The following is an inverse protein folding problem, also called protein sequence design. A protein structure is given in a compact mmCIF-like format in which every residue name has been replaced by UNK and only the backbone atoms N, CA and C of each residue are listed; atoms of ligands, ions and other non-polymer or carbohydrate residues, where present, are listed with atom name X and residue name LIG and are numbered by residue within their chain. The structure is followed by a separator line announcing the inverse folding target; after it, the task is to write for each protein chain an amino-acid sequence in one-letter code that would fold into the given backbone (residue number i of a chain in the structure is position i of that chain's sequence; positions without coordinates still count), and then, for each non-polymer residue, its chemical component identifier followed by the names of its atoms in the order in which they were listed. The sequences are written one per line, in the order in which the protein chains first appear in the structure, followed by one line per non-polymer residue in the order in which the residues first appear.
data_IF_425080307726
#
_entry.id   IF_425080307726
#
_cell.length_a   1.000
_cell.length_b   1.000
_cell.length_c   1.000
_cell.angle_alpha   90.00
_cell.angle_beta   90.00
_cell.angle_gamma   90.00
#
_symmetry.space_group_name_H-M   'P 1'
#
loop_
_entity.id
_entity.type
_entity.pdbx_description
1 polymer ?
#
# COMPACT_ATOMS: atom_id res chain seq x y z
N UNK A 1 -44.04 8.92 -28.47
CA UNK A 1 -43.71 8.66 -27.54
C UNK A 1 -43.32 7.28 -26.72
N UNK A 2 -44.01 6.25 -27.32
CA UNK A 2 -42.98 4.63 -27.01
C UNK A 2 -41.87 4.79 -27.59
N UNK A 3 -40.87 5.22 -28.55
CA UNK A 3 -39.27 5.37 -29.06
C UNK A 3 -39.26 5.91 -27.38
N UNK A 4 -39.25 6.96 -27.25
CA UNK A 4 -38.83 7.81 -26.01
C UNK A 4 -38.46 7.34 -24.80
N UNK A 5 -39.54 6.60 -24.41
CA UNK A 5 -39.82 5.53 -23.24
C UNK A 5 -38.71 4.54 -22.93
N UNK A 6 -38.22 3.98 -24.47
CA UNK A 6 -37.34 3.11 -24.38
C UNK A 6 -36.18 3.49 -24.39
N UNK A 7 -35.45 4.79 -24.76
CA UNK A 7 -34.64 5.55 -24.64
C UNK A 7 -34.19 5.89 -23.55
N UNK A 8 -35.05 6.55 -22.61
CA UNK A 8 -34.94 6.69 -21.13
C UNK A 8 -34.67 5.43 -20.03
N UNK A 9 -35.57 4.04 -20.63
CA UNK A 9 -35.26 3.07 -19.95
C UNK A 9 -33.69 2.69 -20.27
N UNK A 10 -32.95 2.80 -21.37
CA UNK A 10 -31.84 2.22 -21.91
C UNK A 10 -30.73 3.36 -21.47
N UNK A 11 -31.14 4.47 -21.24
CA UNK A 11 -30.14 5.27 -19.72
C UNK A 11 -29.81 5.01 -18.83
N UNK A 12 -30.78 4.19 -18.20
CA UNK A 12 -30.82 3.92 -16.52
C UNK A 12 -30.08 2.33 -16.37
N UNK A 13 -29.93 1.74 -17.44
CA UNK A 13 -28.86 1.02 -17.59
C UNK A 13 -27.31 1.07 -17.72
N UNK A 14 -26.88 2.47 -18.22
CA UNK A 14 -25.57 2.71 -17.73
C UNK A 14 -24.80 2.88 -16.29
N UNK A 15 -25.17 1.80 -15.27
CA UNK A 15 -24.57 1.87 -14.31
C UNK A 15 -23.29 1.26 -14.60
N UNK A 16 -22.75 2.07 -14.48
CA UNK A 16 -20.88 2.13 -14.57
C UNK A 16 -20.77 1.04 -13.77
N UNK A 17 -20.45 -0.47 -14.45
CA UNK A 17 -19.48 -1.62 -13.56
C UNK A 17 -18.51 -1.00 -13.21
N UNK A 18 -18.17 -0.76 -12.31
CA UNK A 18 -16.86 -0.52 -11.08
C UNK A 18 -16.75 -2.17 -11.15
N UNK A 19 -15.60 -2.64 -11.38
CA UNK A 19 -14.90 -4.08 -10.78
C UNK A 19 -14.77 -3.47 -9.50
N UNK A 20 -15.46 -4.24 -8.10
CA UNK A 20 -15.02 -3.66 -7.38
C UNK A 20 -13.85 -4.52 -6.58
N UNK A 21 -12.82 -3.59 -6.11
CA UNK A 21 -11.19 -3.61 -5.72
C UNK A 21 -11.63 -4.81 -4.41
N UNK A 22 -11.52 -5.95 -4.29
CA UNK A 22 -11.82 -6.39 -3.22
C UNK A 22 -10.85 -6.67 -2.33
N UNK A 23 -9.75 -5.84 -2.28
CA UNK A 23 -8.66 -5.28 -1.32
C UNK A 23 -9.14 -3.96 -0.47
N UNK A 24 -9.68 -4.09 0.72
CA UNK A 24 -10.16 -2.90 1.37
C UNK A 24 -8.52 -2.13 1.74
N UNK A 25 -8.89 -1.07 1.85
CA UNK A 25 -7.91 0.36 2.31
C UNK A 25 -6.72 0.08 0.92
N UNK A 26 -7.45 -0.21 -0.25
CA UNK A 26 -6.15 -0.64 -1.47
C UNK A 26 -5.03 0.57 -1.60
N UNK A 27 -5.42 2.23 -1.23
CA UNK A 27 -4.27 2.79 -1.32
C UNK A 27 -3.86 2.98 -0.05
N UNK A 28 -3.57 2.52 1.29
CA UNK A 28 -2.78 2.85 2.55
C UNK A 28 -3.71 4.14 2.81
N UNK A 29 -4.59 4.71 2.82
CA UNK A 29 -4.99 5.95 3.49
C UNK A 29 -5.82 5.63 4.43
N UNK A 30 -6.35 4.51 5.30
CA UNK A 30 -7.17 4.56 6.12
C UNK A 30 -5.95 3.81 7.21
N UNK A 31 -5.77 4.58 7.95
CA UNK A 31 -4.70 4.39 8.99
C UNK A 31 -5.03 5.10 10.59
N UNK A 32 -4.86 4.34 11.69
CA UNK A 32 -5.04 4.93 13.08
C UNK A 32 -4.12 6.25 12.91
N UNK A 33 -3.19 6.62 13.39
CA UNK A 33 -2.45 7.69 13.33
C UNK A 33 -1.32 7.50 12.86
N UNK A 34 -1.06 8.97 12.29
CA UNK A 34 0.31 8.92 11.59
C UNK A 34 1.71 9.37 12.56
N UNK A 35 2.82 8.38 12.05
CA UNK A 35 3.35 7.74 13.06
C UNK A 35 5.11 8.85 12.46
N UNK A 36 5.25 9.09 13.70
CA UNK A 36 6.70 10.09 13.05
C UNK A 36 7.88 9.16 14.00
N UNK A 37 9.03 8.45 12.53
CA UNK A 37 9.60 7.45 13.09
C UNK A 37 9.97 6.22 12.03
N UNK A 38 10.78 5.33 12.51
CA UNK A 38 10.97 4.20 12.32
C UNK A 38 9.89 2.87 12.91
N UNK A 39 9.28 2.52 12.18
CA UNK A 39 8.35 1.25 12.79
C UNK A 39 9.41 -0.12 12.77
N UNK A 40 9.41 -0.44 14.18
CA UNK A 40 10.31 -1.16 15.01
C UNK A 40 9.81 -2.14 15.57
N UNK A 41 8.51 -2.73 15.21
CA UNK A 41 7.73 -3.81 15.52
C UNK A 41 6.50 -4.08 14.73
N UNK A 42 6.63 -5.30 14.37
CA UNK A 42 5.11 -5.63 13.87
C UNK A 42 3.81 -5.69 14.56
N UNK A 43 3.38 -5.35 15.64
CA UNK A 43 2.85 -4.53 16.61
C UNK A 43 2.54 -3.35 16.49
N UNK A 44 3.37 -2.35 15.70
CA UNK A 44 3.72 -1.15 15.44
C UNK A 44 2.94 -0.61 14.06
N UNK A 45 3.40 -1.61 13.53
CA UNK A 45 2.86 -1.38 11.89
C UNK A 45 1.18 -1.85 11.87
N UNK A 46 0.77 -3.21 12.32
CA UNK A 46 -0.47 -3.78 12.70
C UNK A 46 -1.44 -2.75 13.59
N UNK A 47 -0.71 -1.88 14.55
CA UNK A 47 -1.54 -1.39 15.37
C UNK A 47 -1.77 0.40 15.04
N UNK A 48 -0.90 0.94 13.77
CA UNK A 48 -1.17 2.19 12.99
C UNK A 48 -1.91 1.80 11.70
N UNK A 49 -1.86 0.18 10.80
CA UNK A 49 -2.95 0.33 9.86
C UNK A 49 -4.16 0.18 9.55
N UNK A 50 -5.21 0.22 9.06
CA UNK A 50 -6.42 -0.20 9.24
C UNK A 50 -6.30 -1.36 7.79
N UNK A 51 -7.17 -2.66 7.83
CA UNK A 51 -7.19 -3.49 6.81
C UNK A 51 -5.64 -4.07 6.70
N UNK A 52 -4.46 -3.77 6.89
CA UNK A 52 -3.15 -4.10 6.12
C UNK A 52 -2.34 -4.92 7.65
N UNK A 53 -1.61 -5.69 7.18
CA UNK A 53 -1.21 -6.03 8.65
C UNK A 53 0.13 -7.22 8.19
N UNK A 54 1.33 -7.05 8.68
CA UNK A 54 2.73 -7.91 8.76
C UNK A 54 2.32 -9.05 9.20
N UNK A 55 2.08 -10.47 8.25
CA UNK A 55 2.41 -11.85 8.79
C UNK A 55 3.51 -12.14 9.82
N UNK A 56 5.05 -11.62 9.58
CA UNK A 56 6.14 -11.91 9.94
C UNK A 56 6.74 -11.00 11.24
N UNK A 57 7.87 -11.30 11.44
CA UNK A 57 8.55 -10.93 12.38
C UNK A 57 8.92 -9.41 12.05
N UNK A 58 9.11 -9.33 10.61
CA UNK A 58 9.42 -8.52 9.77
C UNK A 58 8.75 -6.81 10.15
N UNK A 59 9.14 -5.65 9.90
CA UNK A 59 8.56 -4.27 10.16
C UNK A 59 8.58 -3.43 8.66
N UNK A 60 7.93 -3.89 8.16
CA UNK A 60 6.82 -2.65 7.08
C UNK A 60 7.03 -1.09 7.74
N UNK A 61 7.62 -0.66 6.96
CA UNK A 61 7.19 1.40 6.92
C UNK A 61 5.85 1.75 6.87
N UNK A 62 5.77 2.57 7.06
CA UNK A 62 4.53 3.56 6.55
C UNK A 62 5.01 5.03 6.55
N UNK A 63 4.91 5.41 5.45
CA UNK A 63 5.81 6.11 4.62
C UNK A 63 4.23 7.57 4.62
N UNK A 64 4.63 8.97 4.73
CA UNK A 64 3.75 9.90 5.13
C UNK A 64 4.45 11.29 4.34
N UNK A 65 3.56 11.66 3.27
CA UNK A 65 3.72 12.98 2.49
C UNK A 65 3.30 14.36 3.22
N UNK A 66 2.65 14.19 4.14
CA UNK A 66 1.87 15.08 5.81
C UNK A 66 2.28 15.50 6.78
N UNK A 67 3.31 14.38 7.50
CA UNK A 67 4.29 14.78 8.55
C UNK A 67 4.93 15.55 8.92
N UNK A 68 5.82 16.01 9.40
CA UNK A 68 6.97 16.62 10.08
C UNK A 68 8.04 16.30 9.48
N UNK A 69 8.69 17.02 8.59
CA UNK A 69 9.54 16.78 7.31
C UNK A 69 10.98 15.98 8.42
N UNK A 70 10.97 16.48 9.37
CA UNK A 70 12.46 16.04 10.65
C UNK A 70 11.85 14.48 11.03
N UNK A 71 10.67 13.63 10.52
CA UNK A 71 10.32 12.23 10.93
C UNK A 71 11.10 11.43 9.60
N UNK A 72 11.67 10.58 10.16
CA UNK A 72 12.57 9.37 9.46
C UNK A 72 11.22 9.30 8.01
N UNK A 73 10.07 8.88 8.29
CA UNK A 73 9.22 8.51 7.44
C UNK A 73 8.34 9.48 6.95
N UNK A 74 8.43 10.81 6.44
CA UNK A 74 8.69 11.74 5.62
C UNK A 74 8.86 11.60 4.14
N UNK A 75 7.88 11.81 3.15
CA UNK A 75 8.21 11.59 2.24
C UNK A 75 8.09 13.04 1.19
N UNK A 76 8.57 13.38 0.26
CA UNK A 76 9.72 12.26 -0.39
C UNK A 76 10.82 12.35 0.23
N UNK A 77 10.98 13.35 0.43
CA UNK A 77 12.61 14.00 1.09
C UNK A 77 13.00 14.17 2.51
N UNK A 78 13.16 13.14 3.55
CA UNK A 78 13.05 13.52 5.14
C UNK A 78 14.57 14.46 5.62
N UNK A 79 14.29 15.14 5.99
CA UNK A 79 15.49 15.48 7.12
C UNK A 79 15.93 15.09 7.90
N UNK A 80 15.36 13.92 9.06
CA UNK A 80 15.76 12.79 9.61
C UNK A 80 17.40 12.64 9.34
N UNK A 81 18.05 13.11 10.44
CA UNK A 81 19.68 12.93 10.75
C UNK A 81 20.44 11.23 11.05
N UNK A 82 19.55 10.25 11.09
CA UNK A 82 19.59 9.09 12.16
C UNK A 82 20.01 7.93 10.38
N UNK A 83 20.46 6.62 11.04
CA UNK A 83 20.89 5.66 10.27
C UNK A 83 19.70 5.76 9.17
N UNK A 84 19.77 5.64 7.49
CA UNK A 84 18.94 5.66 6.57
C UNK A 84 18.55 4.83 5.86
N UNK A 85 17.47 4.23 6.35
CA UNK A 85 16.70 3.30 5.25
C UNK A 85 15.92 3.33 4.53
N UNK A 86 14.88 3.67 3.99
CA UNK A 86 14.55 3.48 2.34
C UNK A 86 14.94 4.63 1.44
N UNK A 87 15.81 5.25 0.69
CA UNK A 87 16.01 6.53 0.39
C UNK A 87 15.63 6.58 -1.38
N UNK A 88 15.40 7.94 -1.39
CA UNK A 88 15.10 8.21 -2.43
C UNK A 88 13.53 9.22 -2.56
N UNK A 89 13.07 9.81 -3.42
CA UNK A 89 12.47 10.94 -3.46
C UNK A 89 11.28 10.11 -4.24
N UNK A 90 10.33 9.31 -3.36
CA UNK A 90 9.42 9.01 -3.61
C UNK A 90 8.16 9.25 -2.99
N UNK A 91 7.04 9.48 -4.05
CA UNK A 91 6.04 9.92 -3.28
C UNK A 91 4.98 8.73 -3.68
N UNK A 92 3.91 8.59 -2.62
CA UNK A 92 2.53 7.85 -2.62
C UNK A 92 1.76 7.88 -4.55
N UNK A 93 1.70 6.59 -4.69
CA UNK A 93 1.03 7.03 -6.33
C UNK A 93 -0.30 7.20 -6.39
N UNK A 94 -0.89 7.14 -5.12
CA UNK A 94 -2.44 8.13 -4.90
C UNK A 94 -2.42 8.24 -3.56
N UNK A 95 -2.97 9.86 -3.54
CA UNK A 95 -3.19 10.12 -1.73
C UNK A 95 -1.57 10.54 -1.19
N UNK A 96 -1.82 10.44 -0.29
CA UNK A 96 -0.42 10.76 0.97
C UNK A 96 0.28 9.93 1.66
N UNK A 97 0.20 8.33 1.56
CA UNK A 97 0.34 7.18 2.40
C UNK A 97 0.76 6.46 1.41
N UNK A 98 2.13 5.14 1.83
CA UNK A 98 2.21 4.51 0.72
C UNK A 98 2.80 3.42 2.03
N UNK A 99 3.31 2.40 2.04
CA UNK A 99 4.15 1.13 2.28
C UNK A 99 5.42 0.82 2.11
N UNK A 100 6.24 0.66 2.79
CA UNK A 100 7.68 0.00 2.51
C UNK A 100 8.46 -1.25 2.82
N UNK A 101 8.66 -2.03 1.99
CA UNK A 101 9.37 -3.17 2.17
C UNK A 101 11.11 -3.59 1.85
N UNK A 102 11.55 -4.23 2.18
CA UNK A 102 12.54 -4.48 2.11
C UNK A 102 12.43 -6.07 1.63
N UNK A 103 12.97 -6.19 0.49
CA UNK A 103 13.10 -7.59 -0.06
C UNK A 103 14.55 -8.42 0.02
N UNK A 104 15.39 -7.33 0.10
CA UNK A 104 16.89 -7.74 0.31
C UNK A 104 17.42 -7.96 1.67
N UNK A 105 17.99 -8.90 1.96
CA UNK A 105 19.03 -8.71 3.30
C UNK A 105 20.24 -9.15 3.64
N UNK A 106 20.71 -8.65 4.43
CA UNK A 106 22.33 -8.86 5.01
C UNK A 106 22.01 -10.52 5.28
N UNK A 107 23.42 -11.10 5.16
CA UNK A 107 23.75 -12.31 5.74
C UNK A 107 23.65 -12.57 7.00
N UNK A 108 22.87 -13.79 7.34
CA UNK A 108 22.40 -13.62 9.05
C UNK A 108 21.64 -13.03 9.92
N UNK A 109 20.52 -12.10 8.59
CA UNK A 109 19.18 -11.67 8.90
C UNK A 109 18.43 -11.97 8.02
N UNK A 110 17.91 -12.97 7.77
CA UNK A 110 16.90 -13.28 7.34
C UNK A 110 15.27 -12.78 7.51
N UNK A 111 15.41 -11.87 7.11
CA UNK A 111 13.94 -11.18 7.48
C UNK A 111 13.59 -10.78 6.16
N UNK A 112 11.91 -11.48 6.05
CA UNK A 112 11.36 -11.34 4.97
C UNK A 112 9.72 -10.45 5.32
N UNK A 113 10.11 -9.49 4.71
CA UNK A 113 9.24 -8.18 5.05
C UNK A 113 7.32 -8.78 3.96
N UNK A 114 6.60 -8.69 4.55
CA UNK A 114 5.14 -9.21 4.10
C UNK A 114 4.22 -8.21 4.47
N UNK A 115 3.47 -7.41 3.61
CA UNK A 115 2.31 -6.67 3.80
C UNK A 115 1.20 -7.65 3.41
N UNK A 116 -0.39 -7.97 3.85
CA UNK A 116 -1.32 -8.63 3.83
C UNK A 116 -2.42 -7.99 3.97
N UNK A 117 -3.41 -8.07 3.55
CA UNK A 117 -4.90 -8.04 3.70
C UNK A 117 -5.73 -9.02 3.43
N UNK A 118 -7.05 -9.05 4.20
CA UNK A 118 -8.09 -9.85 4.01
C UNK A 118 -8.99 -9.24 2.83
N UNK A 119 -9.27 -10.07 1.50
CA UNK A 119 -10.59 -9.61 1.07
C UNK A 119 -11.74 -9.35 1.59
N UNK A 120 -12.60 -8.70 1.37
CA UNK A 120 -13.84 -7.93 1.91
C UNK A 120 -14.49 -9.05 1.32
N UNK A 121 -14.49 -9.82 0.31
CA UNK A 121 -15.43 -10.98 -0.29
C UNK A 121 -14.45 -12.43 -0.29
N UNK A 122 -15.11 -13.61 -0.21
CA UNK A 122 -14.57 -14.61 -0.71
C UNK A 122 -14.34 -14.81 -2.02
N UNK A 123 -13.13 -15.36 -2.49
CA UNK A 123 -12.79 -15.98 -3.64
C UNK A 123 -14.35 -16.67 -4.49
N UNK A 124 -14.58 -16.83 -5.74
CA UNK A 124 -15.82 -17.75 -5.80
C UNK A 124 -14.92 -18.87 -7.40
N UNK A 125 -15.00 -20.02 -6.87
CA UNK A 125 -14.67 -21.17 -7.98
C UNK A 125 -14.86 -20.91 -9.11
N UNK A 126 -13.74 -21.52 -10.26
CA UNK A 126 -13.96 -20.61 -11.46
C UNK A 126 -13.87 -19.07 -12.10
N UNK A 127 -13.63 -18.27 -11.19
CA UNK A 127 -13.65 -16.77 -11.20
C UNK A 127 -12.30 -16.47 -11.86
N UNK A 128 -12.27 -16.01 -12.54
CA UNK A 128 -10.43 -14.97 -12.86
C UNK A 128 -10.65 -13.99 -11.83
N UNK A 129 -9.39 -13.63 -11.05
CA UNK A 129 -9.00 -12.59 -10.44
C UNK A 129 -8.07 -11.94 -10.73
N UNK A 130 -7.71 -10.81 -10.75
CA UNK A 130 -7.05 -9.82 -11.42
C UNK A 130 -5.98 -8.96 -9.82
N UNK A 131 -4.91 -9.23 -9.72
CA UNK A 131 -3.93 -8.43 -8.13
C UNK A 131 -3.17 -7.55 -9.29
N UNK A 132 -3.35 -6.13 -8.88
CA UNK A 132 -2.65 -5.43 -9.31
C UNK A 132 -2.21 -4.08 -8.66
N UNK A 133 -0.68 -3.88 -8.11
CA UNK A 133 -0.11 -2.85 -6.97
C UNK A 133 1.13 -2.23 -7.96
N UNK A 134 1.01 -1.04 -7.36
CA UNK A 134 2.37 -0.50 -8.12
C UNK A 134 3.30 -0.14 -7.02
N UNK A 135 4.68 -0.77 -7.35
CA UNK A 135 5.99 -0.64 -6.94
C UNK A 135 6.86 0.62 -7.84
N UNK A 136 7.77 1.11 -6.45
CA UNK A 136 8.55 1.84 -6.89
C UNK A 136 10.12 1.15 -6.36
N UNK A 137 11.32 1.20 -6.59
CA UNK A 137 12.65 0.91 -6.07
C UNK A 137 13.38 2.27 -5.30
N UNK A 138 13.55 2.14 -4.30
CA UNK A 138 14.03 3.72 -3.63
C UNK A 138 15.06 4.26 -4.38
N UNK A 139 15.45 5.38 -4.48
CA UNK A 139 16.54 5.86 -5.50
C UNK A 139 17.78 5.55 -4.96
N UNK A 140 18.17 5.16 -4.11
CA UNK A 140 19.51 4.83 -4.00
C UNK A 140 19.35 3.32 -3.60
N UNK A 141 18.53 2.66 -3.76
CA UNK A 141 19.00 1.41 -3.06
C UNK A 141 19.76 0.30 -3.77
N UNK A 142 20.48 -0.45 -3.65
CA UNK A 142 21.67 -1.15 -4.04
C UNK A 142 21.19 -2.75 -4.77
N UNK A 143 20.10 -3.11 -4.57
CA UNK A 143 19.28 -4.29 -5.08
C UNK A 143 18.18 -3.94 -5.50
N UNK A 144 17.69 -4.39 -6.28
CA UNK A 144 15.91 -4.84 -6.94
C UNK A 144 15.68 -6.29 -7.23
N UNK A 145 14.56 -6.63 -7.25
CA UNK A 145 14.13 -7.80 -7.21
C UNK A 145 12.92 -7.59 -8.63
N UNK A 146 12.20 -8.83 -9.57
CA UNK A 146 11.31 -8.39 -10.27
C UNK A 146 10.24 -9.50 -9.94
N UNK A 147 10.58 -10.66 -8.43
CA UNK A 147 9.65 -11.74 -7.93
C UNK A 147 8.75 -11.31 -6.47
N UNK A 148 7.90 -10.09 -7.25
CA UNK A 148 7.00 -9.25 -6.23
C UNK A 148 5.85 -9.87 -6.85
N UNK A 149 5.02 -10.58 -5.76
CA UNK A 149 3.77 -11.42 -6.27
C UNK A 149 3.67 -12.67 -5.48
#
# INVERSE_FOLDING_TARGET
MRPLLASILFLLFLDTFYGQNLAPNSSFEDFLEAVCGIIDSPAEFNGNMNDWYTPTEATPQIFFTTIDPSCYNYQPESQYNGPIGIKGDQLPRSGTVMTGIWLYTIEGLNQRHYVQSQLEEPMYPGTDYVVEFYVSLGDYMESSTDRIG
#
